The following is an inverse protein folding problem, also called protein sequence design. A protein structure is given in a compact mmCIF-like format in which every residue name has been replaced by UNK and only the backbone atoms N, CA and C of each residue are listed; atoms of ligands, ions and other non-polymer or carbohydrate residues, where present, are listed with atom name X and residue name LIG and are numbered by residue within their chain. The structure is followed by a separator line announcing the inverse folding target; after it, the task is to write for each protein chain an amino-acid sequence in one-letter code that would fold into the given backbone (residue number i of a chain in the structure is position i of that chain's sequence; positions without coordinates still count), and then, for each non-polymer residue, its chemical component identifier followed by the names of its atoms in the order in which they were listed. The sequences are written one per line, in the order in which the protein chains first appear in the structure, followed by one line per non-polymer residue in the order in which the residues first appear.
data_IF_945487737632
#
_entry.id   IF_945487737632
#
_cell.length_a   1.000
_cell.length_b   1.000
_cell.length_c   1.000
_cell.angle_alpha   90.00
_cell.angle_beta   90.00
_cell.angle_gamma   90.00
#
_symmetry.space_group_name_H-M   'P 1'
#
loop_
_entity.id
_entity.type
_entity.pdbx_description
1 polymer ?
#
# COMPACT_ATOMS: atom_id res chain seq x y z
N UNK A 1 1.85 6.03 -51.86
CA UNK A 1 2.00 5.89 -51.25
C UNK A 1 1.72 5.84 -50.57
N UNK A 2 1.50 5.98 -50.67
CA UNK A 2 1.29 5.77 -49.62
C UNK A 2 1.40 5.79 -48.68
N UNK A 3 1.11 6.25 -48.18
CA UNK A 3 1.27 6.33 -47.23
C UNK A 3 1.25 5.86 -46.84
N UNK A 4 0.99 6.75 -46.22
CA UNK A 4 1.57 6.48 -45.18
C UNK A 4 0.59 6.06 -44.03
N UNK A 5 0.82 5.85 -44.15
CA UNK A 5 -0.38 5.03 -43.94
C UNK A 5 0.51 5.41 -42.32
N UNK A 6 0.18 6.15 -41.68
CA UNK A 6 0.86 6.41 -40.28
C UNK A 6 -0.09 5.28 -39.21
N UNK A 7 0.13 4.74 -38.91
CA UNK A 7 0.00 3.97 -38.03
C UNK A 7 -1.12 4.43 -37.37
N UNK A 8 -1.97 3.48 -37.04
CA UNK A 8 -3.22 3.80 -36.24
C UNK A 8 -2.85 4.20 -35.33
N UNK A 9 -3.31 5.27 -34.57
CA UNK A 9 -2.97 5.78 -32.91
C UNK A 9 -3.16 4.75 -31.81
N UNK A 10 -1.85 4.59 -31.42
CA UNK A 10 -2.25 3.44 -30.06
C UNK A 10 -3.67 3.72 -29.42
N UNK A 11 -4.23 2.36 -29.05
CA UNK A 11 -5.58 2.24 -28.97
C UNK A 11 -5.92 3.08 -27.66
N UNK A 12 -5.71 4.18 -27.76
CA UNK A 12 -6.64 4.99 -26.72
C UNK A 12 -7.89 4.06 -26.20
N UNK A 13 -8.52 3.95 -26.92
CA UNK A 13 -9.97 2.99 -26.70
C UNK A 13 -9.43 1.95 -25.24
N UNK A 14 -8.18 1.83 -25.44
CA UNK A 14 -8.06 0.64 -24.08
C UNK A 14 -7.45 1.63 -22.93
N UNK A 15 -7.60 2.62 -22.98
CA UNK A 15 -7.34 3.35 -22.12
C UNK A 15 -8.84 3.91 -21.48
N UNK A 16 -8.64 2.99 -20.32
CA UNK A 16 -9.75 3.78 -19.38
C UNK A 16 -9.57 4.89 -18.77
N UNK A 17 -10.25 5.46 -18.65
CA UNK A 17 -10.09 6.96 -18.11
C UNK A 17 -10.05 6.79 -16.85
N UNK A 18 -9.03 7.62 -15.43
CA UNK A 18 -8.99 7.36 -14.50
C UNK A 18 -10.07 7.16 -13.67
N UNK A 19 -10.26 6.54 -12.49
CA UNK A 19 -11.24 6.87 -11.32
C UNK A 19 -11.16 8.26 -11.46
N UNK A 20 -12.79 8.75 -11.20
CA UNK A 20 -13.03 10.41 -10.85
C UNK A 20 -12.72 10.58 -9.71
N UNK A 21 -12.36 9.25 -8.76
CA UNK A 21 -11.53 9.67 -7.57
C UNK A 21 -10.12 9.65 -7.01
N UNK A 22 -9.43 10.55 -6.46
CA UNK A 22 -7.59 10.41 -6.29
C UNK A 22 -8.20 9.39 -5.82
N UNK A 23 -6.90 8.57 -5.30
CA UNK A 23 -6.21 7.94 -4.70
C UNK A 23 -5.27 8.31 -3.68
N UNK A 24 -5.17 8.05 -2.71
CA UNK A 24 -4.44 8.71 -1.61
C UNK A 24 -3.22 7.57 -0.88
N UNK A 25 -2.12 8.18 -0.93
CA UNK A 25 -1.37 6.72 -0.51
C UNK A 25 -0.56 7.44 1.07
N UNK A 26 0.23 6.27 1.25
CA UNK A 26 0.14 6.22 2.85
C UNK A 26 1.48 5.19 3.01
N UNK A 27 2.60 5.92 3.57
CA UNK A 27 3.76 5.12 4.06
C UNK A 27 4.02 5.04 5.53
N UNK A 28 3.66 3.86 5.92
CA UNK A 28 4.03 3.00 7.36
C UNK A 28 5.38 2.43 7.20
N UNK A 29 6.02 2.49 8.58
CA UNK A 29 6.90 1.45 8.75
C UNK A 29 6.97 1.01 9.85
N UNK A 30 7.07 -0.35 9.76
CA UNK A 30 7.03 -1.06 10.87
C UNK A 30 8.37 -1.86 11.29
N UNK A 31 8.56 -2.09 12.86
CA UNK A 31 9.44 -3.36 13.24
C UNK A 31 8.86 -4.18 13.33
N UNK A 32 9.54 -5.34 12.82
CA UNK A 32 9.03 -6.90 12.36
C UNK A 32 9.84 -7.64 13.17
N UNK A 33 9.60 -8.47 13.99
CA UNK A 33 10.60 -9.69 13.89
C UNK A 33 10.98 -10.35 13.31
N UNK A 34 12.41 -10.59 12.87
CA UNK A 34 13.06 -11.23 11.94
C UNK A 34 12.42 -12.65 11.53
N UNK A 35 11.81 -13.19 12.47
CA UNK A 35 10.96 -14.54 12.23
C UNK A 35 9.64 -14.67 11.50
N UNK A 36 9.42 -13.55 11.19
CA UNK A 36 8.07 -12.81 10.42
C UNK A 36 8.43 -11.95 9.50
N UNK A 37 7.32 -13.22 8.86
CA UNK A 37 7.86 -12.94 7.02
C UNK A 37 6.97 -11.76 6.70
N UNK A 38 7.68 -10.55 5.72
CA UNK A 38 7.05 -9.30 5.30
C UNK A 38 5.59 -9.49 4.52
N UNK A 39 5.33 -11.21 3.61
CA UNK A 39 4.46 -11.00 3.24
C UNK A 39 2.87 -11.46 4.69
N UNK A 40 3.91 -12.49 5.39
CA UNK A 40 2.79 -12.07 6.33
C UNK A 40 2.08 -11.01 6.97
N UNK A 41 3.00 -10.15 7.35
CA UNK A 41 2.47 -8.64 7.69
C UNK A 41 1.65 -8.04 6.24
N UNK A 42 1.61 -8.12 5.15
CA UNK A 42 0.89 -7.77 4.25
C UNK A 42 -0.07 -8.13 3.96
N UNK A 43 -0.23 -9.65 4.02
CA UNK A 43 -1.94 -10.68 4.10
C UNK A 43 -2.23 -10.10 5.00
N UNK A 44 -1.63 -9.69 6.32
CA UNK A 44 -3.07 -8.45 7.39
C UNK A 44 -3.11 -7.43 7.19
N UNK A 45 -2.34 -6.75 6.48
CA UNK A 45 -2.83 -5.12 6.35
C UNK A 45 -4.12 -5.08 5.02
N UNK A 46 -3.99 -6.50 3.73
CA UNK A 46 -4.87 -6.59 2.51
C UNK A 46 -5.95 -6.84 3.35
N UNK A 47 -5.86 -7.87 4.30
CA UNK A 47 -7.03 -8.51 4.90
C UNK A 47 -7.77 -7.19 5.89
N UNK A 48 -7.10 -6.20 6.58
CA UNK A 48 -8.11 -5.22 7.49
C UNK A 48 -7.80 -4.29 6.54
N UNK A 49 -7.57 -3.93 5.57
CA UNK A 49 -7.50 -2.61 4.91
C UNK A 49 -8.81 -2.89 4.30
N UNK A 50 -8.82 -4.23 3.26
CA UNK A 50 -10.17 -4.59 2.67
C UNK A 50 -10.07 -3.60 1.22
N UNK A 51 -11.16 -3.58 0.77
CA UNK A 51 -11.53 -3.14 -1.06
C UNK A 51 -10.85 -1.60 -1.08
N UNK A 52 -10.56 -1.25 -0.26
CA UNK A 52 -10.10 0.36 0.09
C UNK A 52 -8.87 0.58 -0.41
N UNK A 53 -8.40 -0.49 0.01
CA UNK A 53 -6.49 -0.54 -0.16
C UNK A 53 -6.13 -1.17 -1.90
N UNK A 54 -5.68 -0.65 -3.11
CA UNK A 54 -5.95 -0.83 -4.25
C UNK A 54 -4.74 -1.53 -4.46
N UNK A 55 -3.52 -0.67 -3.60
CA UNK A 55 -1.80 -1.20 -3.79
C UNK A 55 -1.56 -1.34 -2.65
N UNK A 56 -0.83 -2.62 -2.57
CA UNK A 56 0.54 -2.51 -1.46
C UNK A 56 1.44 -3.04 -1.89
N UNK A 57 2.77 -2.36 -0.90
CA UNK A 57 4.18 -2.36 -1.83
C UNK A 57 5.31 -2.08 -0.55
N UNK A 58 5.98 -3.07 -0.52
CA UNK A 58 7.16 -2.83 -0.06
C UNK A 58 8.07 -1.85 -0.65
N UNK A 59 8.71 -1.12 -0.12
CA UNK A 59 9.99 -0.02 -0.32
C UNK A 59 10.79 0.40 0.29
N UNK A 60 10.88 0.03 1.09
CA UNK A 60 12.57 -0.04 1.71
C UNK A 60 12.46 -0.73 3.34
N UNK A 61 13.45 -1.42 3.41
CA UNK A 61 13.89 -2.57 4.16
C UNK A 61 14.95 -2.17 5.10
N UNK A 62 15.40 -2.27 6.46
CA UNK A 62 16.44 -1.53 6.63
C UNK A 62 16.69 -2.76 7.82
N UNK A 63 17.70 -3.00 8.71
CA UNK A 63 17.99 -3.50 9.57
C UNK A 63 19.36 -2.90 10.26
N UNK A 64 19.60 -3.39 11.71
CA UNK A 64 21.07 -2.92 11.95
C UNK A 64 20.73 -1.31 12.73
N UNK A 65 21.70 -0.01 12.63
CA UNK A 65 21.67 0.34 14.01
C UNK A 65 20.45 1.50 13.95
N UNK A 66 20.16 1.28 14.93
CA UNK A 66 18.61 1.95 15.22
C UNK A 66 17.66 0.94 15.60
N UNK A 67 17.79 -0.32 15.19
CA UNK A 67 17.19 -1.18 15.12
C UNK A 67 17.14 -2.29 16.44
N UNK A 68 15.97 -2.39 16.88
CA UNK A 68 16.26 -3.65 18.06
C UNK A 68 16.38 -4.70 17.44
N UNK A 69 18.15 -5.27 18.71
CA UNK A 69 18.05 -6.46 17.95
C UNK A 69 17.05 -7.88 17.44
N UNK A 70 16.88 -8.78 16.86
CA UNK A 70 15.88 -9.42 16.56
C UNK A 70 15.07 -8.59 15.71
N UNK A 71 14.70 -7.39 15.18
CA UNK A 71 13.96 -6.68 14.31
C UNK A 71 14.55 -6.56 12.93
N UNK A 72 13.62 -6.22 12.04
CA UNK A 72 13.67 -5.02 11.35
C UNK A 72 13.06 -4.31 10.79
N UNK A 73 13.19 -2.94 9.89
CA UNK A 73 12.70 -1.73 9.87
C UNK A 73 11.57 -2.27 8.20
N UNK A 74 10.49 -2.46 8.14
CA UNK A 74 10.06 -2.40 6.55
C UNK A 74 9.04 -1.36 6.46
N UNK A 75 9.00 -1.25 5.81
CA UNK A 75 8.33 0.19 5.06
C UNK A 75 7.41 0.15 3.77
N UNK A 76 6.10 0.23 4.20
CA UNK A 76 5.11 0.01 3.08
C UNK A 76 4.35 0.68 2.44
N UNK A 77 4.22 0.99 1.49
CA UNK A 77 3.23 2.47 0.48
C UNK A 77 2.14 0.96 0.54
N UNK A 78 1.33 2.01 1.00
CA UNK A 78 -0.17 1.62 1.15
C UNK A 78 -1.45 2.89 -0.33
N UNK A 79 -1.92 2.38 -0.96
CA UNK A 79 -2.75 2.90 -1.83
C UNK A 79 -4.32 2.73 -1.81
N UNK A 80 -5.23 3.83 -0.94
CA UNK A 80 -5.97 3.64 -0.86
C UNK A 80 -7.23 4.66 -2.09
N UNK A 81 -8.29 3.95 -2.42
CA UNK A 81 -8.64 4.78 -3.62
C UNK A 81 -10.33 3.82 -3.11
N UNK A 82 -11.06 4.76 -3.59
CA UNK A 82 -12.77 4.18 -3.35
C UNK A 82 -13.45 4.88 -5.22
N UNK A 83 -13.90 3.45 -5.79
CA UNK A 83 -14.58 4.09 -7.32
C UNK A 83 -15.86 4.70 -6.82
N UNK A 84 -16.13 5.03 -5.81
CA UNK A 84 -17.56 5.65 -5.68
C UNK A 84 -17.72 7.09 -4.99
N UNK A 85 -16.74 7.34 -4.20
CA UNK A 85 -16.66 8.64 -3.65
C UNK A 85 -14.98 9.33 -3.63
N UNK A 86 -14.46 10.06 -3.09
CA UNK A 86 -13.21 10.68 -2.88
C UNK A 86 -13.07 10.64 -1.58
N UNK A 87 -12.15 9.69 -1.01
CA UNK A 87 -11.58 9.38 -0.11
C UNK A 87 -11.41 10.40 1.20
N UNK A 88 -11.62 10.99 2.16
CA UNK A 88 -10.93 11.76 2.77
C UNK A 88 -10.47 10.97 3.87
N UNK A 89 -9.01 12.15 4.63
CA UNK A 89 -8.17 12.09 5.36
C UNK A 89 -8.53 11.25 6.55
N UNK A 90 -10.01 11.07 7.00
CA UNK A 90 -10.29 10.29 8.28
C UNK A 90 -10.62 9.51 7.69
N UNK A 91 -10.97 8.81 6.59
CA UNK A 91 -11.68 7.60 5.92
C UNK A 91 -10.30 6.57 6.11
N UNK A 92 -9.00 7.22 5.47
CA UNK A 92 -7.89 6.42 4.76
C UNK A 92 -7.16 6.59 6.69
N UNK A 93 -6.82 7.26 7.69
CA UNK A 93 -6.63 7.16 9.18
C UNK A 93 -7.56 6.06 10.03
N UNK A 94 -8.55 5.84 9.45
CA UNK A 94 -9.33 5.08 10.24
C UNK A 94 -8.92 3.83 9.71
N UNK A 95 -8.78 3.16 8.51
CA UNK A 95 -8.28 2.14 8.26
C UNK A 95 -6.85 2.28 8.66
N UNK A 96 -5.62 2.62 8.61
CA UNK A 96 -4.37 3.01 8.99
C UNK A 96 -4.43 2.28 10.22
N UNK A 97 -5.60 2.96 11.16
CA UNK A 97 -5.57 2.76 12.72
C UNK A 97 -5.85 1.70 12.73
N UNK A 98 -6.73 0.57 11.88
CA UNK A 98 -7.34 -0.79 12.04
C UNK A 98 -6.22 -1.41 11.53
N UNK A 99 -5.93 -1.02 10.82
CA UNK A 99 -4.20 -2.01 10.22
C UNK A 99 -3.56 -1.98 11.53
N UNK A 100 -2.89 -0.79 11.64
CA UNK A 100 -1.62 -0.88 13.12
C UNK A 100 -2.31 -1.69 14.08
N UNK A 101 -3.78 -1.95 14.30
CA UNK A 101 -4.17 -2.37 16.24
C UNK A 101 -4.21 -3.86 15.20
N UNK A 102 -4.13 -4.27 14.18
CA UNK A 102 -4.53 -5.61 13.98
C UNK A 102 -3.29 -6.57 13.68
N UNK A 103 -2.22 -5.46 13.70
CA UNK A 103 -0.91 -6.18 13.65
C UNK A 103 0.22 -6.10 14.67
N UNK A 104 -0.65 -5.16 15.86
CA UNK A 104 -0.11 -5.38 17.14
C UNK A 104 -0.80 -6.52 17.80
N UNK A 105 -2.08 -6.88 17.86
CA UNK A 105 -2.62 -7.82 18.23
C UNK A 105 -2.54 -9.18 17.75
N UNK A 106 -2.51 -8.95 16.39
CA UNK A 106 -1.94 -10.35 15.63
C UNK A 106 -0.60 -10.97 15.52
N UNK A 107 0.32 -9.87 15.60
CA UNK A 107 1.86 -10.43 15.12
C UNK A 107 2.67 -9.71 16.43
N UNK A 108 2.37 -8.55 17.41
CA UNK A 108 3.32 -8.00 17.77
C UNK A 108 3.83 -7.16 17.13
N UNK A 109 3.43 -7.14 15.86
CA UNK A 109 4.42 -5.79 15.45
C UNK A 109 3.86 -3.90 15.69
N UNK A 110 4.74 -3.39 15.67
CA UNK A 110 4.87 -2.06 16.31
C UNK A 110 5.10 -1.19 14.64
N UNK A 111 3.90 -0.21 15.23
CA UNK A 111 4.83 0.88 14.13
C UNK A 111 6.30 1.85 14.43
N UNK A 112 6.41 1.57 13.35
CA UNK A 112 8.25 2.37 13.40
C UNK A 112 8.05 4.13 13.49
N UNK A 113 7.85 4.91 14.53
CA UNK A 113 8.01 5.65 14.62
C UNK A 113 7.33 6.90 14.73
#
# INVERSE_FOLDING_TARGET
LRLPSEPPPPPVPLYEPPPAFPGVDRDLAFLIPTDVPAGTVAALIRGEAGDLLVDLGVFDLYEGKGIPQGHRSVAFRLRYQSGERTLTDDDVERSVGSVIARLREELGVEPRG
#
